data_IF_336211820892
#
_entry.id   IF_336211820892
#
_cell.length_a   1.000
_cell.length_b   1.000
_cell.length_c   1.000
_cell.angle_alpha   90.00
_cell.angle_beta   90.00
_cell.angle_gamma   90.00
#
_symmetry.space_group_name_H-M   'P 1'
#
loop_
_entity.id
_entity.type
_entity.pdbx_description
1 polymer ?
#
# COMPACT_ATOMS: atom_id res chain seq x y z
N UNK A 1 78.25 -20.29 56.88
CA UNK A 1 77.67 -19.25 57.17
C UNK A 1 77.34 -18.34 55.86
N UNK A 2 76.37 -18.19 55.40
CA UNK A 2 76.42 -17.41 53.44
C UNK A 2 76.33 -15.72 54.54
N UNK A 3 77.55 -15.28 53.65
CA UNK A 3 77.51 -13.38 54.28
C UNK A 3 76.15 -12.68 53.48
N UNK A 4 76.10 -11.71 54.51
CA UNK A 4 74.58 -11.02 54.59
C UNK A 4 74.85 -10.12 53.01
N UNK A 5 75.69 -9.73 52.84
CA UNK A 5 75.60 -9.37 51.16
C UNK A 5 75.21 -10.17 50.45
N UNK A 6 75.27 -11.47 50.30
CA UNK A 6 74.86 -11.88 49.18
C UNK A 6 73.69 -12.86 48.94
N UNK A 7 73.02 -12.66 50.37
CA UNK A 7 71.76 -12.90 50.70
C UNK A 7 70.76 -11.93 49.85
N UNK A 8 70.96 -10.53 50.18
CA UNK A 8 70.26 -9.39 49.95
C UNK A 8 70.65 -9.10 48.48
N UNK A 9 71.41 -9.90 47.81
CA UNK A 9 72.01 -10.06 45.82
C UNK A 9 70.46 -10.69 45.59
N UNK A 10 70.63 -11.96 46.10
CA UNK A 10 70.02 -12.92 46.08
C UNK A 10 68.34 -12.75 45.96
N UNK A 11 67.97 -11.89 46.77
CA UNK A 11 66.52 -11.53 46.98
C UNK A 11 65.90 -10.69 46.16
N UNK A 12 67.41 -9.43 45.47
CA UNK A 12 66.92 -8.73 44.92
C UNK A 12 66.77 -9.44 43.38
N UNK A 13 67.07 -10.60 43.14
CA UNK A 13 67.45 -11.30 41.93
C UNK A 13 65.66 -12.08 41.73
N UNK A 14 66.06 -12.43 43.02
CA UNK A 14 64.07 -13.11 42.97
C UNK A 14 62.89 -12.32 42.52
N UNK A 15 63.23 -10.98 43.32
CA UNK A 15 62.07 -9.84 43.30
C UNK A 15 62.00 -9.69 41.76
N UNK A 16 62.63 -9.87 41.12
CA UNK A 16 63.19 -9.38 39.57
C UNK A 16 62.66 -10.18 38.93
N UNK A 17 62.59 -11.45 38.81
CA UNK A 17 62.42 -12.69 38.24
C UNK A 17 60.74 -12.64 38.75
N UNK A 18 60.62 -12.60 40.35
CA UNK A 18 58.75 -12.50 40.15
C UNK A 18 58.18 -11.10 39.59
N UNK A 19 58.50 -10.16 39.39
CA UNK A 19 58.21 -9.14 38.77
C UNK A 19 58.25 -9.23 36.84
N UNK A 20 58.94 -10.02 36.33
CA UNK A 20 58.96 -10.23 35.54
C UNK A 20 58.15 -11.58 34.96
N UNK A 21 58.01 -12.48 35.65
CA UNK A 21 57.08 -13.56 35.46
C UNK A 21 55.60 -13.01 35.85
N UNK A 22 55.42 -11.80 36.36
CA UNK A 22 54.14 -11.30 36.76
C UNK A 22 53.58 -11.31 35.36
N UNK A 23 54.53 -10.03 35.06
CA UNK A 23 54.14 -8.92 33.95
C UNK A 23 53.97 -9.77 32.03
N UNK A 24 54.94 -11.28 32.63
CA UNK A 24 54.37 -11.84 31.30
C UNK A 24 53.17 -12.46 31.33
N UNK A 25 52.70 -13.51 32.46
CA UNK A 25 51.77 -13.90 33.05
C UNK A 25 50.45 -12.70 32.77
N UNK A 26 50.36 -11.56 33.20
CA UNK A 26 49.23 -10.23 32.45
C UNK A 26 49.44 -10.08 30.85
N UNK A 27 50.50 -10.46 30.20
CA UNK A 27 50.73 -10.01 28.80
C UNK A 27 50.05 -11.45 28.33
N UNK A 28 49.86 -12.78 29.06
CA UNK A 28 49.37 -13.94 28.25
C UNK A 28 47.85 -13.68 28.90
N UNK A 29 47.71 -13.47 29.55
CA UNK A 29 46.02 -13.13 29.86
C UNK A 29 45.50 -11.87 28.78
N UNK A 30 46.13 -11.15 28.70
CA UNK A 30 45.60 -9.94 28.00
C UNK A 30 45.27 -10.58 26.31
N UNK A 31 47.12 -11.05 26.32
CA UNK A 31 46.17 -11.86 24.54
C UNK A 31 45.51 -12.98 24.39
N UNK A 32 45.37 -13.70 25.90
CA UNK A 32 44.39 -14.91 25.80
C UNK A 32 43.13 -14.27 25.42
N UNK A 33 42.81 -13.07 26.22
CA UNK A 33 41.47 -12.47 26.24
C UNK A 33 40.94 -11.87 24.84
N UNK A 34 42.37 -11.24 23.71
CA UNK A 34 41.93 -10.62 22.58
C UNK A 34 41.81 -11.53 21.86
N UNK A 35 42.26 -13.10 21.86
CA UNK A 35 41.96 -14.22 20.90
C UNK A 35 40.60 -14.29 21.12
N UNK A 36 40.20 -14.70 22.32
CA UNK A 36 38.81 -15.07 22.54
C UNK A 36 37.64 -14.23 21.97
N UNK A 37 37.88 -12.75 21.77
CA UNK A 37 37.47 -11.65 21.60
C UNK A 37 37.21 -12.16 19.71
N UNK A 38 38.59 -12.10 19.18
CA UNK A 38 39.02 -12.79 18.42
C UNK A 38 37.97 -13.37 17.28
N UNK A 39 38.06 -14.76 18.24
CA UNK A 39 37.32 -16.05 18.02
C UNK A 39 35.67 -15.77 17.61
N UNK A 40 35.07 -14.90 18.94
CA UNK A 40 34.01 -14.45 18.85
C UNK A 40 33.32 -13.80 17.55
N UNK A 41 34.68 -12.42 17.04
CA UNK A 41 34.15 -11.99 16.04
C UNK A 41 34.41 -12.55 14.83
N UNK A 42 35.03 -13.84 14.78
CA UNK A 42 34.82 -14.45 13.31
C UNK A 42 34.05 -15.36 13.49
N UNK A 43 33.59 -16.18 14.34
CA UNK A 43 31.82 -16.74 14.73
C UNK A 43 30.92 -16.13 14.16
N UNK A 44 30.18 -14.80 14.41
CA UNK A 44 29.58 -13.50 14.22
C UNK A 44 29.71 -13.37 12.98
N UNK A 45 30.73 -13.14 12.02
CA UNK A 45 30.92 -13.18 10.85
C UNK A 45 30.74 -14.36 9.88
N UNK A 46 31.15 -15.59 10.25
CA UNK A 46 30.43 -16.06 9.75
C UNK A 46 28.88 -16.75 9.62
N UNK A 47 28.57 -16.82 10.80
CA UNK A 47 27.11 -16.90 10.82
C UNK A 47 26.57 -15.80 9.67
N UNK A 48 26.64 -14.74 9.89
CA UNK A 48 26.54 -13.18 8.80
C UNK A 48 26.78 -13.37 7.05
N UNK A 49 27.89 -14.49 6.94
CA UNK A 49 27.87 -14.37 5.76
C UNK A 49 27.69 -15.75 4.98
N UNK A 50 27.27 -16.72 5.91
CA UNK A 50 26.50 -17.19 5.53
C UNK A 50 24.90 -17.54 5.66
N UNK A 51 24.14 -15.89 6.17
CA UNK A 51 23.48 -15.63 6.73
C UNK A 51 22.56 -14.83 4.73
N UNK A 52 24.14 -13.85 4.35
CA UNK A 52 23.70 -13.39 2.85
C UNK A 52 23.99 -14.42 1.91
N UNK A 53 24.64 -15.20 2.01
CA UNK A 53 24.58 -16.33 0.90
C UNK A 53 23.35 -17.15 0.73
N UNK A 54 22.42 -17.52 1.45
CA UNK A 54 20.94 -18.05 1.45
C UNK A 54 20.16 -16.99 0.76
N UNK A 55 20.46 -15.66 1.17
CA UNK A 55 19.53 -14.56 0.97
C UNK A 55 20.14 -14.32 -0.91
N UNK A 56 21.26 -13.90 -1.20
CA UNK A 56 21.49 -14.26 -2.78
C UNK A 56 20.81 -14.82 -3.44
N UNK A 57 21.20 -16.75 -2.92
CA UNK A 57 20.20 -17.51 -2.80
C UNK A 57 18.49 -17.41 -3.66
N UNK A 58 18.49 -17.16 -2.53
CA UNK A 58 16.93 -16.38 -2.75
C UNK A 58 16.86 -15.34 -3.63
N UNK A 59 16.95 -14.58 -3.65
CA UNK A 59 17.40 -13.45 -4.49
C UNK A 59 17.18 -13.55 -6.11
N UNK A 60 18.37 -14.58 -6.30
CA UNK A 60 18.47 -15.15 -7.44
C UNK A 60 17.48 -15.89 -8.23
N UNK A 61 16.99 -16.83 -7.36
CA UNK A 61 15.62 -17.64 -7.58
C UNK A 61 14.51 -16.93 -7.82
N UNK A 62 14.46 -15.85 -7.48
CA UNK A 62 13.26 -14.66 -7.65
C UNK A 62 13.43 -13.96 -8.94
N UNK A 63 14.66 -13.93 -9.25
CA UNK A 63 15.27 -13.17 -10.35
C UNK A 63 14.55 -14.08 -12.27
N UNK A 64 15.20 -15.43 -11.44
CA UNK A 64 15.00 -16.77 -12.74
C UNK A 64 13.68 -16.50 -12.84
N UNK A 65 12.43 -16.53 -11.92
CA UNK A 65 11.14 -16.46 -11.87
C UNK A 65 10.68 -15.39 -12.79
N UNK A 66 11.04 -14.16 -12.50
CA UNK A 66 10.53 -12.69 -13.32
C UNK A 66 11.19 -12.30 -14.50
N UNK A 67 12.76 -13.37 -14.91
CA UNK A 67 13.05 -13.34 -16.08
C UNK A 67 11.81 -14.05 -17.06
N UNK A 68 11.94 -15.66 -16.60
CA UNK A 68 10.95 -16.63 -17.37
C UNK A 68 9.40 -15.80 -17.20
N UNK A 69 8.72 -15.03 -16.25
CA UNK A 69 7.65 -14.63 -16.66
C UNK A 69 7.52 -13.11 -17.72
N UNK A 70 8.40 -12.45 -17.66
CA UNK A 70 8.87 -11.59 -18.76
C UNK A 70 9.07 -12.06 -20.21
N UNK A 71 9.32 -13.23 -20.28
CA UNK A 71 9.32 -13.80 -21.39
C UNK A 71 8.16 -14.45 -22.03
N UNK A 72 7.88 -14.90 -21.42
CA UNK A 72 6.18 -15.62 -21.26
C UNK A 72 4.98 -14.18 -21.85
N UNK A 73 5.49 -12.84 -21.00
CA UNK A 73 4.38 -12.01 -21.24
C UNK A 73 4.79 -11.56 -22.56
N UNK A 74 5.80 -11.23 -23.27
CA UNK A 74 6.46 -10.58 -24.12
C UNK A 74 6.40 -11.48 -25.52
N UNK A 75 6.15 -12.93 -25.04
CA UNK A 75 5.70 -13.91 -26.32
C UNK A 75 4.08 -13.56 -26.53
N UNK A 76 3.29 -13.60 -25.54
CA UNK A 76 1.80 -13.29 -25.46
C UNK A 76 1.26 -12.05 -26.25
N UNK A 77 1.87 -10.95 -25.96
CA UNK A 77 2.07 -9.66 -26.02
C UNK A 77 2.72 -10.12 -28.02
N UNK A 78 3.23 -10.45 -28.60
CA UNK A 78 3.53 -10.67 -29.97
C UNK A 78 2.78 -11.03 -30.79
N UNK A 79 2.32 -12.46 -29.92
CA UNK A 79 1.14 -13.03 -30.41
C UNK A 79 0.31 -12.33 -30.93
N UNK A 80 -0.64 -11.60 -30.16
CA UNK A 80 -1.77 -10.81 -30.00
C UNK A 80 -1.89 -9.90 -31.11
N UNK A 81 -0.44 -8.86 -30.71
CA UNK A 81 -0.02 -7.68 -31.73
C UNK A 81 -0.05 -8.55 -33.29
N UNK A 82 0.37 -9.20 -33.57
CA UNK A 82 0.43 -9.91 -34.66
C UNK A 82 -1.02 -10.82 -35.19
N UNK A 83 -1.99 -11.20 -34.16
CA UNK A 83 -3.28 -11.57 -34.58
C UNK A 83 -3.84 -10.26 -34.96
N UNK A 84 -3.70 -9.19 -34.56
CA UNK A 84 -4.84 -8.02 -34.34
C UNK A 84 -4.33 -7.20 -35.78
N UNK A 85 -3.33 -7.31 -36.07
CA UNK A 85 -2.41 -7.39 -37.28
C UNK A 85 -3.06 -7.81 -38.45
N UNK A 86 -2.87 -9.12 -38.71
CA UNK A 86 -3.51 -9.89 -39.47
C UNK A 86 -5.11 -9.27 -39.50
N UNK A 87 -6.07 -8.71 -38.52
CA UNK A 87 -7.12 -9.32 -38.44
C UNK A 87 -7.74 -7.59 -39.01
N UNK A 88 -6.95 -7.15 -38.95
CA UNK A 88 -7.02 -5.36 -39.71
C UNK A 88 -6.46 -5.20 -41.54
N UNK A 89 -5.76 -6.22 -41.64
CA UNK A 89 -5.28 -6.38 -42.61
C UNK A 89 -6.65 -7.19 -43.27
N UNK A 90 -7.14 -8.17 -42.67
CA UNK A 90 -8.37 -8.87 -43.91
C UNK A 90 -9.61 -7.44 -43.72
N UNK A 91 -9.74 -6.70 -42.51
CA UNK A 91 -11.03 -5.87 -42.80
C UNK A 91 -10.82 -4.84 -43.68
N UNK A 92 -9.57 -4.11 -43.85
CA UNK A 92 -8.83 -2.81 -44.76
C UNK A 92 -9.11 -4.36 -46.33
N UNK A 93 -8.87 -5.26 -46.54
CA UNK A 93 -9.62 -5.97 -48.12
C UNK A 93 -11.03 -6.03 -47.72
N UNK A 94 -11.63 -6.49 -47.39
CA UNK A 94 -13.09 -6.52 -47.10
C UNK A 94 -13.98 -5.14 -47.29
N UNK A 95 -13.38 -3.91 -46.32
CA UNK A 95 -13.99 -2.30 -46.71
C UNK A 95 -13.31 -1.97 -48.10
N UNK A 96 -12.28 -2.21 -48.91
CA UNK A 96 -12.09 -1.86 -50.40
C UNK A 96 -12.34 -3.03 -51.20
N UNK A 97 -13.38 -3.69 -50.94
CA UNK A 97 -14.14 -4.99 -52.01
C UNK A 97 -15.59 -4.26 -51.78
N UNK A 98 -16.40 -3.89 -50.48
CA UNK A 98 -17.28 -3.44 -50.60
C UNK A 98 -17.60 -1.60 -51.19
N UNK A 99 -16.50 -0.83 -50.86
CA UNK A 99 -16.27 -0.19 -51.91
C UNK A 99 -16.62 -0.04 -53.37
N UNK A 100 -15.61 -1.15 -53.90
CA UNK A 100 -15.91 -1.35 -55.35
C UNK A 100 -17.32 -1.88 -55.38
N UNK A 101 -17.62 -2.62 -55.08
CA UNK A 101 -19.24 -3.29 -54.85
C UNK A 101 -20.40 -1.93 -54.83
N UNK A 102 -19.80 -0.77 -54.03
CA UNK A 102 -21.08 0.21 -53.68
C UNK A 102 -20.49 1.05 -54.94
N UNK A 103 -19.38 1.35 -55.51
CA UNK A 103 -19.24 2.12 -56.96
C UNK A 103 -20.01 1.36 -57.74
N UNK A 104 -19.82 -0.07 -58.45
CA UNK A 104 -20.28 -0.24 -59.21
C UNK A 104 -22.30 -0.02 -58.74
N UNK A 105 -22.93 -0.77 -58.05
CA UNK A 105 -24.29 -0.09 -57.74
C UNK A 105 -24.38 0.99 -57.82
N UNK A 106 -23.69 1.79 -57.69
CA UNK A 106 -23.87 4.07 -57.85
C UNK A 106 -24.20 3.60 -59.15
N UNK A 107 -23.15 3.07 -60.15
CA UNK A 107 -23.02 3.57 -61.57
C UNK A 107 -24.08 2.49 -62.11
N UNK A 108 -24.66 1.35 -61.68
CA UNK A 108 -25.78 0.79 -62.22
C UNK A 108 -27.12 1.64 -61.63
N UNK A 109 -27.41 2.60 -60.92
CA UNK A 109 -28.58 2.84 -60.37
C UNK A 109 -28.55 4.28 -61.20
N UNK A 110 -27.29 4.79 -61.66
CA UNK A 110 -27.12 5.94 -62.48
C UNK A 110 -27.72 5.49 -63.91
N UNK A 111 -27.27 4.86 -64.44
CA UNK A 111 -28.07 4.23 -65.60
C UNK A 111 -29.33 3.71 -65.99
N UNK A 112 -29.68 3.09 -65.06
CA UNK A 112 -31.17 3.07 -64.78
C UNK A 112 -32.29 4.20 -64.44
N UNK A 113 -31.63 4.83 -63.71
CA UNK A 113 -32.46 6.41 -63.49
C UNK A 113 -32.21 7.20 -64.73
N UNK A 114 -30.96 6.87 -65.89
CA UNK A 114 -31.29 7.73 -67.48
C UNK A 114 -32.17 6.89 -67.96
N UNK A 115 -32.52 5.17 -68.11
CA UNK A 115 -33.24 4.84 -68.50
C UNK A 115 -34.97 5.14 -68.32
N UNK A 116 -34.69 5.05 -66.46
CA UNK A 116 -36.31 5.44 -66.53
C UNK A 116 -36.59 6.99 -67.43
N UNK A 117 -35.99 8.01 -67.14
CA UNK A 117 -35.98 9.30 -67.51
C UNK A 117 -36.47 9.32 -69.45
N UNK A 118 -35.72 8.41 -69.95
CA UNK A 118 -36.25 8.10 -71.45
C UNK A 118 -37.38 7.23 -71.68
N UNK A 119 -37.68 6.17 -70.39
CA UNK A 119 -39.10 5.55 -70.47
C UNK A 119 -39.96 6.70 -70.72
N UNK A 120 -39.95 7.51 -69.85
CA UNK A 120 -40.71 8.84 -69.13
C UNK A 120 -41.32 9.62 -69.83
N UNK A 121 -39.99 10.14 -71.19
CA UNK A 121 -40.02 10.94 -72.05
C UNK A 121 -40.94 9.95 -73.96
N UNK A 122 -40.41 8.95 -73.72
CA UNK A 122 -41.55 7.97 -74.86
C UNK A 122 -42.62 8.16 -74.24
N UNK A 123 -42.98 7.68 -73.10
CA UNK A 123 -44.76 7.57 -72.73
C UNK A 123 -45.46 9.26 -72.69
N UNK A 124 -44.53 9.78 -72.25
CA UNK A 124 -44.91 11.13 -72.97
C UNK A 124 -44.90 11.35 -74.55
N UNK A 125 -44.55 11.51 -75.27
CA UNK A 125 -44.25 11.13 -76.11
C UNK A 125 -45.55 10.50 -77.51
N UNK A 126 -45.45 9.75 -76.79
CA UNK A 126 -46.90 8.48 -76.83
C UNK A 126 -48.37 9.38 -76.78
N UNK A 127 -48.48 9.70 -75.28
CA UNK A 127 -49.43 10.23 -75.21
C UNK A 127 -49.86 11.82 -75.94
N UNK A 128 -48.92 12.46 -76.38
CA UNK A 128 -48.83 13.93 -77.33
C UNK A 128 -49.43 13.17 -78.61
N UNK A 129 -49.10 11.82 -79.52
CA UNK A 129 -49.21 11.81 -80.45
C UNK A 129 -50.89 11.22 -80.55
N UNK A 130 -51.39 10.69 -79.09
CA UNK A 130 -52.44 10.09 -79.38
C UNK A 130 -53.55 11.14 -79.15
N UNK A 131 -52.72 12.44 -78.39
CA UNK A 131 -53.94 13.14 -78.59
C UNK A 131 -54.07 14.21 -80.11
N UNK A 132 -52.80 14.21 -80.59
CA UNK A 132 -53.02 15.40 -81.43
C UNK A 132 -53.79 14.37 -82.84
N UNK A 133 -53.93 13.28 -82.53
CA UNK A 133 -54.80 12.63 -83.42
C UNK A 133 -56.24 12.16 -83.15
N UNK A 134 -56.84 13.51 -82.94
CA UNK A 134 -58.42 13.68 -83.21
C UNK A 134 -58.72 14.64 -83.98
N UNK A 135 -59.59 14.49 -84.63
CA UNK A 135 -60.53 15.76 -84.97
C UNK A 135 -62.07 14.27 -85.09
N UNK A 136 -62.65 15.25 -84.53
CA UNK A 136 -64.34 14.76 -84.02
C UNK A 136 -65.34 13.62 -84.66
N UNK A 137 -65.80 12.34 -83.45
CA UNK A 137 -67.19 12.11 -84.39
C UNK A 137 -67.35 11.02 -85.03
N UNK A 138 -68.14 10.08 -84.36
CA UNK A 138 -69.21 9.16 -84.65
C UNK A 138 -68.70 7.55 -85.41
N UNK A 139 -68.84 6.74 -84.75
CA UNK A 139 -69.25 5.42 -85.45
C UNK A 139 -69.20 4.45 -84.00
N UNK A 140 -70.63 4.00 -84.23
CA UNK A 140 -71.32 2.68 -83.37
C UNK A 140 -70.73 1.56 -83.67
N UNK A 141 -70.22 1.14 -82.70
CA UNK A 141 -70.39 -0.63 -82.44
C UNK A 141 -70.16 -1.57 -83.60
N UNK A 142 -69.24 -2.66 -83.32
CA UNK A 142 -70.37 -3.89 -82.41
C UNK A 142 -69.15 -4.05 -81.62
N UNK A 143 -69.21 -4.28 -80.17
CA UNK A 143 -68.88 -5.09 -79.34
C UNK A 143 -68.27 -6.55 -79.85
N UNK A 144 -66.82 -6.53 -79.89
CA UNK A 144 -66.03 -7.47 -80.02
C UNK A 144 -65.18 -8.30 -78.89
N UNK A 145 -65.16 -9.61 -78.97
CA UNK A 145 -64.92 -9.96 -77.35
C UNK A 145 -63.21 -10.31 -77.37
N UNK A 146 -62.74 -9.21 -77.92
CA UNK A 146 -61.26 -8.76 -77.71
C UNK A 146 -60.43 -7.89 -76.27
N UNK A 147 -61.58 -6.73 -76.10
CA UNK A 147 -61.04 -5.92 -75.11
C UNK A 147 -61.30 -6.35 -73.67
N UNK A 148 -62.35 -7.54 -73.43
CA UNK A 148 -62.36 -7.79 -72.18
C UNK A 148 -60.54 -8.79 -71.55
N UNK A 149 -60.09 -8.91 -72.79
CA UNK A 149 -58.89 -9.65 -72.50
C UNK A 149 -57.57 -9.19 -72.44
N UNK A 150 -57.74 -7.95 -72.98
CA UNK A 150 -56.67 -6.31 -72.67
C UNK A 150 -56.75 -5.89 -71.36
N UNK A 151 -58.03 -5.25 -71.04
CA UNK A 151 -57.96 -4.93 -69.30
C UNK A 151 -57.77 -5.87 -68.44
N UNK A 152 -58.04 -7.33 -68.86
CA UNK A 152 -57.49 -8.51 -67.79
C UNK A 152 -56.08 -8.37 -67.26
N UNK A 153 -55.38 -8.39 -69.23
CA UNK A 153 -54.19 -8.24 -69.15
C UNK A 153 -53.17 -7.22 -68.12
N UNK A 154 -53.42 -6.12 -68.37
CA UNK A 154 -53.09 -4.95 -68.03
C UNK A 154 -53.56 -4.76 -66.64
N UNK A 155 -54.71 -5.35 -65.65
CA UNK A 155 -54.85 -5.83 -64.39
C UNK A 155 -53.67 -6.76 -63.81
N UNK A 156 -53.31 -8.04 -64.41
CA UNK A 156 -52.74 -8.83 -64.05
C UNK A 156 -51.15 -8.37 -64.15
N UNK A 157 -50.83 -7.70 -64.95
CA UNK A 157 -49.33 -7.30 -65.13
C UNK A 157 -49.18 -6.09 -63.87
N UNK A 158 -50.26 -5.20 -63.41
CA UNK A 158 -50.00 -4.26 -62.35
C UNK A 158 -49.91 -5.39 -60.93
N UNK A 159 -51.17 -6.53 -60.43
CA UNK A 159 -51.15 -7.23 -59.81
C UNK A 159 -49.76 -8.22 -59.34
N UNK A 160 -49.24 -8.51 -60.26
CA UNK A 160 -47.51 -9.05 -60.22
C UNK A 160 -46.94 -8.17 -59.67
N UNK A 161 -47.12 -7.02 -60.52
CA UNK A 161 -46.06 -5.62 -60.02
C UNK A 161 -46.06 -5.44 -58.68
N UNK A 162 -47.45 -5.48 -58.05
CA UNK A 162 -48.12 -5.30 -56.60
C UNK A 162 -47.69 -6.72 -55.92
N UNK A 163 -47.17 -7.93 -56.67
CA UNK A 163 -46.70 -8.83 -55.64
C UNK A 163 -45.30 -9.10 -55.52
N UNK A 164 -44.73 -8.40 -56.53
CA UNK A 164 -43.25 -8.54 -56.41
C UNK A 164 -42.84 -7.10 -55.41
N UNK A 165 -43.46 -6.16 -55.62
CA UNK A 165 -43.23 -5.24 -54.27
C UNK A 165 -43.51 -5.86 -52.72
N UNK A 166 -44.40 -6.31 -52.97
CA UNK A 166 -44.91 -6.75 -51.40
C UNK A 166 -44.07 -7.98 -50.88
N UNK A 167 -43.33 -8.51 -52.08
CA UNK A 167 -42.39 -9.50 -51.70
C UNK A 167 -41.04 -9.06 -51.45
N UNK A 168 -40.47 -7.91 -51.78
CA UNK A 168 -39.56 -6.88 -51.52
C UNK A 168 -39.67 -6.28 -50.10
N UNK A 169 -40.75 -5.88 -50.28
CA UNK A 169 -41.26 -5.16 -48.73
C UNK A 169 -40.89 -6.41 -47.56
N UNK A 170 -41.46 -7.22 -47.58
CA UNK A 170 -41.33 -8.32 -46.85
C UNK A 170 -39.54 -8.89 -46.85
N UNK A 171 -38.93 -8.68 -47.79
CA UNK A 171 -37.56 -9.31 -47.74
C UNK A 171 -37.15 -7.85 -46.68
N UNK A 172 -37.37 -6.53 -47.57
CA UNK A 172 -36.73 -5.89 -45.88
C UNK A 172 -36.84 -5.61 -44.91
N UNK A 173 -38.12 -5.82 -44.64
CA UNK A 173 -38.73 -5.94 -43.04
C UNK A 173 -37.68 -6.71 -42.10
N UNK A 174 -37.65 -7.99 -43.07
CA UNK A 174 -37.52 -9.59 -42.49
C UNK A 174 -35.34 -8.81 -42.36
N UNK A 175 -34.92 -8.46 -43.11
CA UNK A 175 -33.73 -7.72 -43.32
C UNK A 175 -33.57 -6.98 -42.07
N UNK A 176 -34.28 -5.68 -41.98
CA UNK A 176 -34.17 -4.52 -40.93
C UNK A 176 -34.20 -5.57 -39.71
N UNK A 177 -35.33 -7.04 -39.13
CA UNK A 177 -35.28 -6.92 -38.25
C UNK A 177 -33.74 -7.94 -37.79
N UNK A 178 -33.40 -8.75 -38.68
CA UNK A 178 -31.81 -9.71 -38.71
C UNK A 178 -31.24 -8.11 -38.15
N UNK A 179 -30.79 -7.39 -39.07
CA UNK A 179 -30.38 -5.96 -38.61
C UNK A 179 -29.91 -5.23 -37.27
N UNK A 180 -31.01 -5.43 -36.73
CA UNK A 180 -31.59 -5.04 -35.34
C UNK A 180 -31.05 -5.93 -34.37
N UNK A 181 -31.20 -7.29 -34.31
CA UNK A 181 -30.44 -8.43 -33.49
C UNK A 181 -29.17 -8.18 -33.27
N UNK A 182 -28.26 -8.10 -34.93
CA UNK A 182 -26.92 -7.76 -34.67
C UNK A 182 -26.70 -6.93 -34.10
N UNK A 183 -27.53 -5.76 -33.79
CA UNK A 183 -27.18 -4.67 -33.52
C UNK A 183 -27.21 -4.84 -31.92
N UNK A 184 -28.32 -5.51 -31.24
CA UNK A 184 -28.33 -5.20 -29.56
C UNK A 184 -27.13 -6.49 -29.40
N UNK A 185 -26.88 -7.71 -30.31
CA UNK A 185 -26.00 -8.41 -29.71
C UNK A 185 -24.42 -7.67 -29.63
N UNK A 186 -24.22 -6.91 -30.71
CA UNK A 186 -22.69 -5.80 -30.63
C UNK A 186 -23.13 -4.31 -29.10
N UNK A 187 -24.06 -4.66 -29.13
CA UNK A 187 -24.30 -3.13 -28.08
C UNK A 187 -24.29 -4.24 -26.59
N UNK A 188 -24.36 -5.47 -26.55
CA UNK A 188 -23.87 -6.74 -25.92
C UNK A 188 -22.48 -6.76 -25.07
N UNK A 189 -21.91 -6.76 -26.39
CA UNK A 189 -20.90 -7.19 -26.57
C UNK A 189 -19.49 -6.00 -26.25
N UNK A 190 -19.96 -4.92 -27.08
CA UNK A 190 -19.57 -3.01 -26.12
C UNK A 190 -19.60 -2.88 -24.66
N UNK A 191 -20.99 -3.47 -24.53
CA UNK A 191 -20.94 -3.06 -22.82
C UNK A 191 -20.21 -3.90 -21.54
N UNK A 192 -19.90 -5.44 -22.32
CA UNK A 192 -18.69 -6.14 -21.62
C UNK A 192 -17.75 -6.03 -22.15
N UNK A 193 -17.12 -5.55 -22.89
CA UNK A 193 -15.95 -4.69 -23.24
C UNK A 193 -15.32 -3.71 -22.57
N UNK A 194 -16.57 -2.52 -22.59
CA UNK A 194 -16.29 -1.52 -21.15
C UNK A 194 -16.26 -1.52 -20.17
N UNK A 195 -16.94 -2.75 -19.23
CA UNK A 195 -16.94 -3.09 -17.94
C UNK A 195 -15.21 -3.78 -17.97
N UNK A 196 -14.65 -4.55 -19.07
CA UNK A 196 -13.47 -5.02 -19.14
C UNK A 196 -12.09 -3.64 -19.14
N UNK A 197 -12.79 -3.06 -19.74
CA UNK A 197 -12.10 -1.69 -19.42
C UNK A 197 -11.33 -1.14 -18.46
N UNK A 198 -13.10 -0.84 -17.95
CA UNK A 198 -13.10 -0.36 -16.37
C UNK A 198 -12.26 -0.93 -15.31
N UNK A 199 -12.59 -2.39 -15.26
CA UNK A 199 -12.01 -3.40 -14.21
C UNK A 199 -10.52 -3.12 -14.48
N UNK A 200 -10.08 -3.26 -15.80
CA UNK A 200 -8.48 -3.33 -16.13
C UNK A 200 -7.61 -2.11 -15.89
N UNK A 201 -8.66 -1.48 -16.32
CA UNK A 201 -7.66 0.45 -15.82
C UNK A 201 -7.83 0.55 -14.21
N UNK A 202 -8.41 -0.02 -13.57
CA UNK A 202 -8.69 -0.26 -12.22
C UNK A 202 -7.52 -1.37 -11.97
N UNK A 203 -7.23 -2.15 -11.91
CA UNK A 203 -6.46 -2.87 -11.92
C UNK A 203 -4.79 -2.09 -11.88
N UNK A 204 -4.54 -1.39 -13.16
CA UNK A 204 -3.33 -0.84 -13.80
C UNK A 204 -3.35 0.13 -12.82
N UNK A 205 -4.52 1.16 -12.10
CA UNK A 205 -4.17 2.18 -11.45
C UNK A 205 -3.27 1.88 -9.96
N UNK A 206 -4.04 0.33 -9.57
CA UNK A 206 -3.41 -0.16 -8.30
C UNK A 206 -2.11 -0.39 -8.48
N UNK A 207 -1.84 -1.25 -10.12
CA UNK A 207 -0.22 -1.37 -10.06
C UNK A 207 0.55 -0.59 -10.06
N UNK A 208 0.19 0.64 -10.66
CA UNK A 208 0.79 2.20 -11.04
C UNK A 208 1.05 2.66 -9.98
N UNK A 209 0.06 2.91 -9.30
CA UNK A 209 -0.08 4.08 -7.86
C UNK A 209 0.55 3.16 -7.07
N UNK A 210 0.52 2.00 -6.69
CA UNK A 210 0.43 1.22 -5.46
C UNK A 210 -1.38 1.04 -4.68
N UNK A 211 -1.10 0.47 -3.87
CA UNK A 211 -2.88 0.23 -3.08
C UNK A 211 -2.74 1.47 -2.37
N UNK A 212 -3.27 2.52 -2.24
CA UNK A 212 -3.26 3.60 -1.53
C UNK A 212 -3.43 3.27 -0.25
N UNK A 213 -3.99 2.49 0.53
CA UNK A 213 -4.15 1.82 1.62
C UNK A 213 -3.00 1.05 2.55
N UNK A 214 -2.10 1.00 1.31
CA UNK A 214 -0.81 -0.07 1.80
C UNK A 214 0.10 1.19 2.07
N UNK A 215 0.04 2.27 1.12
CA UNK A 215 1.22 3.29 1.44
C UNK A 215 0.83 4.34 2.41
N UNK A 216 -0.39 4.37 2.80
CA UNK A 216 -0.91 5.25 4.43
C UNK A 216 -0.41 3.85 5.36
N UNK A 217 -0.74 2.58 5.40
CA UNK A 217 -0.09 1.82 6.54
C UNK A 217 1.55 1.71 6.45
N UNK A 218 1.67 1.36 5.27
CA UNK A 218 3.36 1.44 5.45
C UNK A 218 4.07 3.38 6.09
N UNK A 219 3.48 4.00 5.54
CA UNK A 219 3.95 5.56 6.38
C UNK A 219 3.27 5.81 7.61
N UNK A 220 2.64 4.59 8.10
CA UNK A 220 2.06 5.21 9.91
C UNK A 220 2.98 4.10 10.31
N UNK A 221 3.62 3.16 9.78
CA UNK A 221 4.60 2.07 10.30
C UNK A 221 5.76 2.74 10.67
N UNK A 222 5.77 3.48 9.12
CA UNK A 222 7.86 4.27 9.18
C UNK A 222 7.60 5.12 10.51
N UNK A 223 6.37 5.92 10.97
CA UNK A 223 6.10 7.14 11.77
C UNK A 223 5.81 6.53 12.90
N UNK A 224 5.42 5.16 13.30
CA UNK A 224 5.75 4.56 14.20
C UNK A 224 6.67 3.78 15.28
N UNK A 225 7.57 3.84 14.45
CA UNK A 225 9.32 3.46 14.29
C UNK A 225 9.65 4.37 14.49
N UNK A 226 9.93 6.10 13.57
CA UNK A 226 10.43 6.82 13.89
C UNK A 226 10.62 7.32 15.20
N UNK A 227 8.78 7.49 15.30
CA UNK A 227 8.62 8.03 17.21
C UNK A 227 9.41 7.03 18.49
N UNK A 228 9.25 5.64 18.17
CA UNK A 228 9.81 4.80 19.14
C UNK A 228 11.33 5.18 18.78
N UNK A 229 12.16 5.44 17.73
CA UNK A 229 13.35 5.84 17.59
C UNK A 229 14.26 6.86 18.43
N UNK A 230 12.93 7.98 18.24
CA UNK A 230 13.44 9.16 18.59
C UNK A 230 13.19 9.30 20.28
N UNK A 231 12.14 8.31 20.71
CA UNK A 231 12.16 8.28 22.45
C UNK A 231 13.11 7.37 22.59
N UNK A 232 13.96 6.72 22.39
CA UNK A 232 15.03 5.38 22.35
C UNK A 232 16.34 6.48 22.50
N UNK A 233 16.02 7.35 21.42
CA UNK A 233 17.58 8.66 21.61
C UNK A 233 17.62 9.40 22.60
N UNK A 234 16.26 9.86 23.33
CA UNK A 234 15.85 10.76 24.17
C UNK A 234 16.40 9.86 25.49
N UNK A 235 15.74 9.15 25.33
CA UNK A 235 16.43 8.04 26.90
C UNK A 235 17.77 7.58 26.85
N UNK A 236 18.71 7.77 25.78
CA UNK A 236 20.02 7.70 25.76
C UNK A 236 20.70 8.97 25.90
N UNK A 237 20.13 9.64 25.74
CA UNK A 237 20.27 11.34 25.98
C UNK A 237 20.19 12.22 27.10
N UNK A 238 19.69 11.36 27.74
CA UNK A 238 18.98 11.86 29.42
C UNK A 238 19.98 10.74 30.34
N UNK A 239 20.44 9.30 29.97
CA UNK A 239 21.18 8.55 30.39
C UNK A 239 22.30 9.03 30.26
N UNK A 240 23.39 9.81 29.19
CA UNK A 240 24.45 9.85 28.93
C UNK A 240 24.32 11.56 30.33
N UNK A 241 23.36 12.24 30.02
CA UNK A 241 23.58 13.58 30.82
C UNK A 241 23.47 13.55 32.49
N UNK A 242 22.47 12.01 32.90
CA UNK A 242 23.13 11.53 34.13
C UNK A 242 24.69 10.83 34.56
N UNK A 243 24.89 10.22 33.56
CA UNK A 243 26.06 9.91 33.72
C UNK A 243 27.33 11.38 33.71
N UNK A 244 26.98 11.92 33.20
CA UNK A 244 27.82 13.17 32.92
C UNK A 244 27.92 13.79 34.38
N UNK A 245 26.40 13.79 34.99
CA UNK A 245 26.24 14.72 36.24
C UNK A 245 26.54 13.98 37.23
N UNK A 246 26.91 12.55 37.36
CA UNK A 246 27.24 11.62 38.18
C UNK A 246 28.43 11.66 38.73
N UNK A 247 29.40 11.77 36.95
CA UNK A 247 30.64 11.55 37.12
C UNK A 247 31.35 13.11 37.60
N UNK A 248 30.49 14.28 37.25
CA UNK A 248 31.01 15.89 37.64
C UNK A 248 30.82 15.71 39.10
N UNK A 249 29.54 15.06 39.64
CA UNK A 249 29.63 14.89 41.56
C UNK A 249 30.91 14.06 41.99
N UNK A 250 31.19 12.99 41.43
CA UNK A 250 32.29 12.41 42.12
C UNK A 250 33.80 12.91 41.68
N UNK A 251 33.82 13.46 40.55
CA UNK A 251 35.14 14.46 40.34
C UNK A 251 35.09 15.48 41.37
N UNK A 252 34.15 16.23 41.74
CA UNK A 252 34.03 16.95 42.58
C UNK A 252 34.34 16.88 44.34
N UNK A 253 34.00 15.61 44.50
CA UNK A 253 33.85 14.45 45.76
C UNK A 253 35.62 14.36 45.98
N UNK A 254 35.78 13.67 44.74
CA UNK A 254 37.83 13.28 44.61
C UNK A 254 38.66 14.52 45.19
N UNK A 255 38.08 15.39 44.56
CA UNK A 255 39.19 17.00 44.57
C UNK A 255 38.91 17.35 45.29
N UNK A 256 37.34 17.41 46.01
CA UNK A 256 37.41 17.91 47.69
C UNK A 256 38.00 16.86 48.80
N UNK A 257 38.62 15.93 48.33
CA UNK A 257 39.69 14.83 49.51
C UNK A 257 40.67 15.66 49.66
N UNK A 258 41.42 15.90 50.60
CA UNK A 258 42.39 16.52 50.62
C UNK A 258 43.48 15.78 50.54
N UNK A 259 44.75 15.73 49.59
CA UNK A 259 45.75 14.48 49.15
C UNK A 259 46.72 14.21 50.32
N UNK A 260 46.87 13.25 51.10
CA UNK A 260 47.72 13.34 52.19
C UNK A 260 48.63 12.05 51.45
N UNK A 261 49.82 12.89 50.84
CA UNK A 261 50.99 12.32 50.24
C UNK A 261 51.68 12.40 52.04
N UNK A 262 52.10 11.12 52.57
CA UNK A 262 52.92 11.43 53.88
C UNK A 262 54.31 11.66 53.03
N UNK A 263 54.76 13.04 53.68
CA UNK A 263 56.15 13.48 53.70
C UNK A 263 56.84 13.70 55.00
N UNK A 264 57.70 13.23 55.36
CA UNK A 264 57.92 12.77 57.01
C UNK A 264 58.69 14.55 57.67
N UNK A 265 58.04 15.20 58.35
CA UNK A 265 58.40 15.95 59.18
C UNK A 265 57.61 16.97 59.85
N UNK A 266 57.58 16.23 61.42
CA UNK A 266 57.42 17.83 62.42
C UNK A 266 55.16 17.83 62.98
N UNK A 267 55.38 17.12 64.03
CA UNK A 267 55.05 17.50 65.30
C UNK A 267 53.38 18.31 65.83
N UNK A 268 52.90 17.35 66.26
CA UNK A 268 51.96 17.37 67.64
C UNK A 268 50.58 18.19 67.58
N UNK A 269 49.61 17.35 68.26
CA UNK A 269 48.16 18.12 69.15
C UNK A 269 47.33 18.18 68.22
N UNK A 270 46.23 17.36 68.17
CA UNK A 270 45.08 17.70 68.88
C UNK A 270 43.97 17.02 67.45
N UNK A 271 43.12 15.26 67.70
CA UNK A 271 42.52 15.71 68.19
C UNK A 271 40.87 15.53 67.60
N UNK A 272 40.18 14.32 67.18
CA UNK A 272 38.93 14.13 66.89
C UNK A 272 38.48 14.91 65.92
N UNK A 273 38.35 14.50 64.27
CA UNK A 273 36.66 13.73 63.99
C UNK A 273 36.57 13.50 62.66
N UNK A 274 36.88 12.13 62.68
CA UNK A 274 36.75 11.38 61.35
C UNK A 274 35.50 10.50 61.55
N UNK A 275 34.18 11.13 61.07
CA UNK A 275 32.88 10.70 61.51
C UNK A 275 32.61 11.50 60.08
N UNK A 276 32.79 11.43 59.12
CA UNK A 276 32.01 11.60 57.52
C UNK A 276 31.45 10.61 57.00
N UNK A 277 31.16 9.39 58.00
CA UNK A 277 30.46 8.16 57.29
C UNK A 277 29.11 8.73 56.96
N UNK A 278 28.54 9.41 56.00
CA UNK A 278 27.42 8.94 55.81
C UNK A 278 26.59 7.37 55.60
N UNK A 279 26.25 7.71 56.75
CA UNK A 279 25.09 6.38 57.38
C UNK A 279 24.07 6.74 56.49
N UNK A 280 23.80 5.67 55.55
CA UNK A 280 22.47 5.72 54.86
C UNK A 280 21.52 5.69 56.32
N UNK A 281 20.76 6.32 56.56
CA UNK A 281 19.56 6.21 57.81
C UNK A 281 18.31 6.48 57.09
N UNK A 282 18.24 5.24 57.46
CA UNK A 282 16.57 4.86 56.88
C UNK A 282 15.20 6.19 57.58
N UNK A 283 13.99 6.28 57.06
CA UNK A 283 13.58 7.43 57.19
C UNK A 283 12.61 6.65 58.73
N UNK A 284 12.62 5.06 59.20
CA UNK A 284 12.22 5.05 60.23
C UNK A 284 13.17 4.98 61.95
N UNK A 285 14.88 5.43 61.41
CA UNK A 285 15.52 5.93 62.34
C UNK A 285 15.50 7.28 62.19
N UNK A 286 15.03 8.00 61.60
CA UNK A 286 15.35 9.96 61.37
C UNK A 286 14.08 9.94 62.14
N UNK A 287 12.62 9.23 62.48
CA UNK A 287 11.46 9.42 62.89
C UNK A 287 11.64 9.01 64.56
N UNK A 288 12.49 7.65 65.13
CA UNK A 288 12.58 7.51 65.91
C UNK A 288 13.81 8.21 66.92
N UNK A 289 14.90 8.93 65.88
CA UNK A 289 15.86 9.89 66.38
C UNK A 289 15.18 11.14 67.09
N UNK A 290 14.18 11.49 65.94
CA UNK A 290 13.01 12.51 66.78
C UNK A 290 12.55 12.38 67.43
N UNK A 291 12.04 11.53 67.92
CA UNK A 291 11.08 11.11 68.86
C UNK A 291 11.58 10.89 69.91
N UNK A 292 12.55 10.17 70.22
CA UNK A 292 13.97 10.06 71.40
C UNK A 292 14.22 11.48 71.91
N UNK A 293 13.22 11.41 72.78
CA UNK A 293 13.97 13.20 73.86
C UNK A 293 15.20 13.00 74.28
N UNK A 294 16.08 12.06 74.27
CA UNK A 294 17.37 11.82 74.90
C UNK A 294 18.42 11.69 74.56
N UNK A 295 18.62 12.47 73.26
CA UNK A 295 19.54 12.90 71.87
C UNK A 295 20.18 14.38 71.90
N UNK A 296 20.80 15.00 72.53
CA UNK A 296 21.18 16.28 71.60
C UNK A 296 21.84 16.29 70.45
N UNK A 297 20.89 16.73 70.08
CA UNK A 297 21.20 16.67 67.98
C UNK A 297 22.07 17.96 68.04
N UNK A 298 23.16 18.49 67.04
CA UNK A 298 23.95 19.53 67.06
C UNK A 298 23.30 20.21 65.65
N UNK A 299 23.45 21.69 65.77
CA UNK A 299 22.94 22.03 64.22
C UNK A 299 23.89 21.70 63.03
N UNK A 300 24.93 20.50 62.99
CA UNK A 300 24.83 19.77 62.16
C UNK A 300 24.68 18.42 61.90
N UNK A 301 23.88 18.15 62.67
CA UNK A 301 23.00 17.26 62.54
C UNK A 301 21.39 17.61 61.72
N UNK A 302 20.77 18.76 62.28
CA UNK A 302 20.11 19.18 61.92
C UNK A 302 19.89 19.74 60.42
N UNK A 303 21.22 19.78 59.84
CA UNK A 303 21.21 20.74 58.33
C UNK A 303 21.46 19.11 57.94
N UNK A 304 22.13 18.20 58.31
CA UNK A 304 22.37 16.83 57.41
C UNK A 304 21.03 16.00 57.29
N UNK A 305 20.27 15.92 58.36
CA UNK A 305 18.80 15.36 58.56
C UNK A 305 18.04 16.35 57.41
N UNK A 306 17.63 17.62 57.23
CA UNK A 306 17.22 18.37 56.88
C UNK A 306 17.25 18.25 55.42
N UNK A 307 18.80 18.36 54.92
CA UNK A 307 18.96 17.70 53.64
C UNK A 307 18.41 16.40 52.92
N UNK A 308 18.88 15.44 54.46
CA UNK A 308 17.76 13.89 53.56
C UNK A 308 16.29 14.07 53.64
N UNK A 309 16.00 14.85 54.51
CA UNK A 309 14.52 15.00 54.12
C UNK A 309 14.29 15.57 52.96
N UNK A 310 14.71 16.79 53.12
CA UNK A 310 14.45 17.55 51.14
C UNK A 310 14.95 16.78 50.03
N UNK A 311 16.00 15.99 49.90
CA UNK A 311 15.99 15.24 48.90
C UNK A 311 14.83 14.27 48.56
N UNK A 312 14.73 13.49 50.11
CA UNK A 312 13.03 12.77 49.87
C UNK A 312 12.27 13.54 49.51
N UNK A 313 11.61 14.14 50.02
CA UNK A 313 10.56 14.97 49.14
C UNK A 313 10.54 15.47 47.91
N UNK A 314 11.96 15.30 47.64
CA UNK A 314 11.95 15.73 45.90
C UNK A 314 11.96 14.46 45.85
N UNK A 315 12.29 12.86 45.77
CA UNK A 315 12.12 12.12 45.66
C UNK A 315 10.82 11.57 44.87
N UNK A 316 10.17 11.76 46.33
CA UNK A 316 8.55 11.80 45.97
C UNK A 316 7.52 12.46 45.23
N UNK A 317 8.15 13.95 45.13
CA UNK A 317 8.24 14.76 44.03
C UNK A 317 7.99 13.77 42.34
N UNK A 318 9.40 13.57 42.29
CA UNK A 318 9.56 12.98 40.98
C UNK A 318 9.02 11.49 40.56
N UNK A 319 8.10 10.52 41.77
CA UNK A 319 7.72 9.71 41.48
C UNK A 319 6.41 9.76 41.42
N UNK A 320 5.83 10.49 42.17
CA UNK A 320 4.55 10.71 41.82
C UNK A 320 4.48 11.78 40.41
N UNK A 321 5.49 12.23 39.45
CA UNK A 321 5.25 13.23 39.01
C UNK A 321 5.37 11.97 37.33
N UNK A 322 6.25 10.51 37.74
CA UNK A 322 6.51 10.06 36.58
C UNK A 322 4.74 8.88 36.78
N UNK A 323 4.15 8.42 37.84
CA UNK A 323 2.93 8.09 38.05
C UNK A 323 2.09 8.73 37.59
N UNK A 324 1.75 10.60 37.41
CA UNK A 324 1.12 11.52 36.77
C UNK A 324 1.20 10.79 35.11
N UNK A 325 2.57 11.15 34.39
CA UNK A 325 2.60 10.83 33.63
C UNK A 325 2.07 9.46 33.05
N UNK A 326 2.59 8.36 33.68
CA UNK A 326 1.99 7.02 32.97
C UNK A 326 0.49 6.89 33.17
N UNK A 327 -0.04 7.22 34.00
CA UNK A 327 -1.31 7.76 34.29
C UNK A 327 -2.33 8.30 32.97
N UNK A 328 -1.47 9.38 32.49
CA UNK A 328 -1.59 10.52 31.45
C UNK A 328 -1.71 9.36 29.97
N UNK A 329 -0.32 8.63 29.92
CA UNK A 329 -0.48 7.68 28.87
C UNK A 329 -1.80 6.85 28.90
N UNK A 330 -1.89 5.68 29.88
CA UNK A 330 -2.81 4.89 29.84
C UNK A 330 -4.32 6.01 29.54
N UNK A 331 -4.67 7.16 30.04
CA UNK A 331 -6.15 7.32 30.08
C UNK A 331 -6.11 7.74 28.16
N UNK A 332 -4.85 8.33 27.58
CA UNK A 332 -5.09 8.13 26.37
C UNK A 332 -5.30 6.94 25.46
N UNK A 333 -5.08 5.70 25.40
CA UNK A 333 -5.16 4.60 25.23
C UNK A 333 -6.69 4.26 25.43
N UNK A 334 -6.98 4.34 26.30
CA UNK A 334 -8.05 3.82 27.09
C UNK A 334 -9.62 4.91 25.87
N UNK A 335 -8.85 6.25 25.92
CA UNK A 335 -9.95 7.34 25.14
C UNK A 335 -9.91 6.72 23.44
N UNK A 336 -8.84 5.73 22.72
CA UNK A 336 -8.58 5.46 21.77
C UNK A 336 -9.31 4.44 21.51
N UNK A 337 -9.07 3.43 22.61
CA UNK A 337 -10.05 2.14 22.46
C UNK A 337 -11.43 2.52 22.54
N UNK A 338 -11.90 3.10 23.63
CA UNK A 338 -13.41 3.62 23.25
C UNK A 338 -13.88 4.29 22.25
N UNK A 339 -12.94 4.50 21.23
CA UNK A 339 -13.44 5.56 19.96
C UNK A 339 -14.14 4.05 18.95
N UNK A 340 -12.35 3.59 19.00
CA UNK A 340 -12.45 2.45 18.11
C UNK A 340 -13.74 1.46 18.61
N UNK A 341 -13.93 1.09 20.06
CA UNK A 341 -15.00 0.46 20.41
C UNK A 341 -16.90 1.20 19.75
N UNK A 342 -16.97 2.59 19.88
CA UNK A 342 -17.85 3.33 18.82
C UNK A 342 -17.84 3.23 18.09
N UNK A 343 -16.65 2.91 17.23
CA UNK A 343 -17.04 2.89 15.68
C UNK A 343 -17.32 1.59 15.19
N UNK A 344 -17.08 0.54 15.63
CA UNK A 344 -17.00 -0.60 15.22
C UNK A 344 -18.70 -0.69 15.90
N UNK A 345 -19.07 -0.45 17.07
CA UNK A 345 -20.34 -0.73 17.20
C UNK A 345 -21.55 0.25 16.31
N UNK A 346 -20.77 1.33 15.60
CA UNK A 346 -21.73 2.35 14.63
C UNK A 346 -21.91 1.60 13.52
N UNK A 347 -20.66 0.78 12.91
CA UNK A 347 -20.21 0.40 11.63
C UNK A 347 -21.27 -1.17 12.16
N UNK A 348 -21.74 -2.25 12.97
CA UNK A 348 -22.24 -2.87 13.32
C UNK A 348 -24.00 -2.72 13.03
N UNK A 349 -24.47 -1.31 13.58
CA UNK A 349 -25.66 -0.99 13.36
C UNK A 349 -26.09 -0.31 11.99
N UNK A 350 -25.36 0.10 11.35
CA UNK A 350 -25.25 0.38 9.93
C UNK A 350 -25.17 -0.82 8.89
N UNK A 351 -24.62 -1.88 9.01
CA UNK A 351 -24.87 -2.90 8.50
C UNK A 351 -26.25 -3.83 8.84
N UNK A 352 -26.73 -3.90 9.74
CA UNK A 352 -28.02 -4.32 10.37
C UNK A 352 -29.18 -3.60 9.62
N UNK A 353 -28.67 -1.97 9.49
CA UNK A 353 -30.13 -1.16 8.89
C UNK A 353 -30.17 -1.80 7.57
N UNK A 354 -28.71 -1.67 6.52
CA UNK A 354 -28.72 -1.85 5.22
C UNK A 354 -29.06 -3.59 5.05
N UNK A 355 -29.15 -4.76 5.49
CA UNK A 355 -29.47 -5.58 5.89
C UNK A 355 -31.47 -5.89 5.61
N UNK A 356 -31.90 -4.86 7.26
CA UNK A 356 -32.87 -4.70 6.62
C UNK A 356 -33.43 -3.99 5.64
N UNK A 357 -33.35 -2.93 4.98
CA UNK A 357 -33.42 -2.45 3.45
C UNK A 357 -33.36 -3.50 2.23
N UNK A 358 -32.52 -4.18 2.73
CA UNK A 358 -32.78 -5.52 1.51
C UNK A 358 -33.50 -6.20 1.30
N UNK A 359 -34.15 -6.89 2.33
CA UNK A 359 -35.25 -7.62 3.21
C UNK A 359 -36.42 -7.23 2.31
N UNK A 360 -36.75 -5.59 2.81
CA UNK A 360 -38.18 -5.20 2.26
C UNK A 360 -37.81 -4.59 0.16
N UNK A 361 -36.22 -4.73 -0.06
CA UNK A 361 -36.81 -4.08 -1.65
C UNK A 361 -37.27 -6.10 -2.40
N UNK A 362 -36.83 -6.91 -1.88
CA UNK A 362 -36.56 -8.65 -2.39
C UNK A 362 -39.02 -8.99 -2.19
N UNK A 363 -39.62 -8.24 -1.11
CA UNK A 363 -40.77 -8.05 -0.89
C UNK A 363 -41.98 -8.37 -1.41
N UNK A 364 -41.25 -6.94 -1.92
CA UNK A 364 -41.96 -5.96 -3.34
C UNK A 364 -42.00 -6.32 -4.68
N UNK A 365 -41.15 -7.24 -5.31
CA UNK A 365 -41.83 -8.16 -6.55
C UNK A 365 -42.70 -9.39 -6.75
N UNK A 366 -42.85 -9.69 -5.59
CA UNK A 366 -43.99 -11.18 -6.05
C UNK A 366 -45.61 -10.43 -5.40
N UNK A 367 -46.36 -9.53 -5.65
CA UNK A 367 -47.62 -10.14 -6.09
C UNK A 367 -48.36 -9.39 -7.44
N UNK A 368 -49.08 -9.97 -7.57
CA UNK A 368 -50.32 -9.84 -8.79
C UNK A 368 -50.34 -10.49 -10.07
N UNK A 369 -51.14 -11.76 -10.29
CA UNK A 369 -51.91 -11.64 -11.19
C UNK A 369 -53.04 -10.94 -11.36
N UNK A 370 -53.27 -10.05 -12.57
CA UNK A 370 -54.78 -9.18 -12.48
C UNK A 370 -55.50 -10.35 -13.63
N UNK A 371 -56.36 -11.20 -13.92
CA UNK A 371 -57.33 -11.59 -14.14
C UNK A 371 -58.13 -10.26 -14.69
N UNK A 372 -58.10 -10.39 -16.47
CA UNK A 372 -59.75 -9.82 -16.55
C UNK A 372 -59.24 -9.88 -18.37
#
# INVERSE_FOLDING_TARGET
MMNTPELKSLKKQVDQLQQKLNAKTETILRLGKDLEEAEKAKQSLTARCETLERNLARVEKEGDKHKANEELLQSGYNLETKRLRDEVDILKRDTFHLRLENNDLIAEKQDLQKDCKIFRQTIAKHEVERISETPSASDNTPFTPTTATKLDRVGQDQLIKYEKLLAEYKQMQNDLHTVLGVKEELIIERDELVKKVDRLTTEMSFLLNGDPRRAAEDLDSLLAENRFLKAQLNTAQEESENIKNTLAKYKMIAESLPSKVPSPSRSQVSSLDEKNSVAVINMKQIRELLASQSIQLDDSDFRAITAILLDLCNDKQIALTHLRRANKSVNKYMSIIRIECSEIDWLKLNKNCNLANNDYHVAHHLEFPIVQ
#
